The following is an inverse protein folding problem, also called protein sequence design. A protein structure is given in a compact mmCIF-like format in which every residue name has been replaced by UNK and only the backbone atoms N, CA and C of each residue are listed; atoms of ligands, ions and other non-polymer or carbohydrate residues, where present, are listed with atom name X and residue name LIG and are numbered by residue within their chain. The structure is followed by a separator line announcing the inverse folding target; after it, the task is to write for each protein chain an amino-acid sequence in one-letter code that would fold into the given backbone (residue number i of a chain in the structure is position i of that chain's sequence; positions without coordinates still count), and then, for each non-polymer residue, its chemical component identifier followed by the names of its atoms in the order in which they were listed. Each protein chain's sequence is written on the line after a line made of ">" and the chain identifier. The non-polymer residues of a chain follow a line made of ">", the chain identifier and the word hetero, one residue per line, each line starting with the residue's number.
data_IF_320875442480
#
_entry.id   IF_320875442480
#
_cell.length_a   1.000
_cell.length_b   1.000
_cell.length_c   1.000
_cell.angle_alpha   90.00
_cell.angle_beta   90.00
_cell.angle_gamma   90.00
#
_symmetry.space_group_name_H-M   'P 1'
#
loop_
_entity.id
_entity.type
_entity.pdbx_description
1 polymer ?
#
# COMPACT_ATOMS: atom_id res chain seq x y z
N UNK A 1 0.23 0.49 8.74
CA UNK A 1 1.40 1.79 8.32
C UNK A 1 1.09 3.00 8.13
N UNK A 2 1.92 3.18 9.16
CA UNK A 2 1.97 5.22 9.05
C UNK A 2 3.06 5.32 8.47
N UNK A 3 1.82 6.80 7.26
CA UNK A 3 2.59 7.85 6.54
C UNK A 3 2.78 9.19 7.04
N UNK A 4 4.43 9.45 6.84
CA UNK A 4 4.72 10.42 7.93
C UNK A 4 3.81 11.34 6.38
N UNK A 5 3.53 12.88 6.97
CA UNK A 5 2.62 13.88 6.15
C UNK A 5 3.76 15.36 6.06
N UNK A 6 3.75 15.96 5.21
CA UNK A 6 4.64 17.49 4.97
C UNK A 6 3.22 18.26 5.36
N UNK A 7 2.12 17.96 4.77
CA UNK A 7 0.88 18.63 5.29
C UNK A 7 -0.35 17.76 5.34
N UNK A 8 -0.96 18.71 5.86
CA UNK A 8 -2.49 17.97 6.81
C UNK A 8 -3.64 17.81 6.00
N UNK A 9 -3.86 18.65 5.09
CA UNK A 9 -5.06 19.03 3.91
C UNK A 9 -4.59 17.93 2.63
N UNK A 10 -5.60 17.68 2.69
CA UNK A 10 -5.71 16.36 1.25
C UNK A 10 -5.97 16.73 0.14
N UNK A 11 -5.42 16.03 -1.32
CA UNK A 11 -5.42 16.51 -1.92
C UNK A 11 -6.12 15.80 -2.62
N UNK A 12 -6.79 16.67 -4.03
CA UNK A 12 -8.14 15.79 -5.43
C UNK A 12 -6.99 15.54 -6.13
N UNK A 13 -6.93 14.42 -6.67
CA UNK A 13 -6.43 13.93 -8.19
C UNK A 13 -6.41 14.98 -8.91
N UNK A 14 -6.24 15.27 -9.96
CA UNK A 14 -6.64 16.20 -11.26
C UNK A 14 -6.53 15.38 -11.82
N UNK A 15 -5.55 14.29 -12.74
CA UNK A 15 -5.23 13.21 -13.33
C UNK A 15 -4.60 11.68 -12.42
N UNK A 16 -4.78 10.70 -13.04
CA UNK A 16 -4.50 9.47 -12.49
C UNK A 16 -3.12 9.31 -11.97
N UNK A 17 -2.78 8.93 -11.28
CA UNK A 17 -1.56 8.76 -10.47
C UNK A 17 -0.67 7.32 -10.07
N UNK A 18 0.01 7.48 -11.05
CA UNK A 18 0.51 5.61 -11.04
C UNK A 18 1.54 5.50 -9.40
N UNK A 19 0.95 4.49 -8.54
CA UNK A 19 1.41 4.04 -7.95
C UNK A 19 1.79 2.42 -7.66
N UNK A 20 2.31 2.15 -6.42
CA UNK A 20 2.81 0.94 -6.84
C UNK A 20 2.26 -0.02 -5.32
N UNK A 21 2.25 -1.25 -5.09
CA UNK A 21 1.30 -2.00 -3.85
C UNK A 21 1.83 -3.39 -3.47
N UNK A 22 2.56 -3.65 -2.72
CA UNK A 22 3.04 -5.24 -2.48
C UNK A 22 2.28 -5.98 -1.97
N UNK A 23 1.50 -7.01 -2.39
CA UNK A 23 0.98 -7.74 -1.94
C UNK A 23 1.33 -9.38 -2.05
N UNK A 24 0.88 -10.04 -1.38
CA UNK A 24 0.71 -11.53 -1.20
C UNK A 24 -0.56 -12.09 -2.82
N UNK A 25 0.94 -12.85 -3.61
CA UNK A 25 0.00 -13.68 -4.32
C UNK A 25 -0.77 -15.04 -3.63
N UNK A 26 -1.94 -15.04 -4.05
CA UNK A 26 -2.32 -16.12 -2.86
C UNK A 26 -2.32 -17.42 -3.85
N UNK A 27 -1.67 -17.25 -5.37
CA UNK A 27 -1.86 -18.70 -6.02
C UNK A 27 -0.30 -19.10 -5.95
N UNK A 28 0.75 -18.30 -5.49
CA UNK A 28 2.02 -18.59 -4.87
C UNK A 28 2.26 -18.96 -3.49
N UNK A 29 1.36 -18.58 -2.36
CA UNK A 29 0.92 -18.86 -0.77
C UNK A 29 0.83 -20.05 -1.28
N UNK A 30 -0.16 -20.80 -1.98
CA UNK A 30 -0.76 -22.00 -2.49
C UNK A 30 0.32 -23.03 -3.01
N UNK A 31 1.21 -22.63 -3.76
CA UNK A 31 2.26 -23.56 -4.52
C UNK A 31 3.20 -24.07 -3.18
N UNK A 32 3.57 -22.81 -2.06
CA UNK A 32 4.09 -23.46 -1.26
C UNK A 32 3.43 -24.03 -0.03
N UNK A 33 1.85 -23.92 0.29
CA UNK A 33 1.68 -24.97 1.28
C UNK A 33 0.79 -26.36 0.50
N UNK A 34 1.60 -26.94 0.55
CA UNK A 34 0.79 -28.31 -0.10
C UNK A 34 -0.47 -28.91 1.21
N UNK A 35 -1.01 -28.09 1.43
CA UNK A 35 -2.14 -28.60 2.48
C UNK A 35 -3.65 -28.17 1.88
N UNK A 36 -4.27 -29.20 1.31
CA UNK A 36 -5.28 -29.29 0.74
C UNK A 36 -6.56 -28.77 1.15
N UNK A 37 -6.74 -28.66 2.19
CA UNK A 37 -7.70 -27.79 2.67
C UNK A 37 -7.90 -26.27 2.55
N UNK A 38 -6.57 -25.52 2.68
CA UNK A 38 -6.55 -24.28 2.30
C UNK A 38 -6.47 -23.88 0.46
N UNK A 39 -6.22 -24.65 -0.18
CA UNK A 39 -6.46 -24.74 -1.68
C UNK A 39 -8.14 -24.73 -1.81
N UNK A 40 -8.35 -25.17 -0.96
CA UNK A 40 -9.93 -25.03 -1.52
C UNK A 40 -10.91 -23.88 -0.89
N UNK A 41 -10.54 -23.13 0.14
CA UNK A 41 -11.03 -21.70 0.66
C UNK A 41 -10.44 -20.61 0.13
N UNK A 42 -8.90 -20.60 -0.98
CA UNK A 42 -8.38 -19.55 -1.23
C UNK A 42 -8.65 -19.11 -2.51
N UNK A 43 -9.47 -20.78 -3.43
CA UNK A 43 -9.23 -20.62 -4.92
C UNK A 43 -10.25 -18.79 -5.27
N UNK A 44 -11.10 -18.65 -4.93
CA UNK A 44 -11.40 -17.04 -5.21
C UNK A 44 -10.49 -15.56 -4.58
N UNK A 45 -9.63 -15.83 -4.00
CA UNK A 45 -8.67 -14.62 -3.98
C UNK A 45 -7.10 -14.66 -4.25
N UNK A 46 -7.15 -13.46 -5.34
CA UNK A 46 -5.90 -13.55 -5.97
C UNK A 46 -4.92 -13.32 -5.68
N UNK A 47 -5.31 -12.02 -4.57
CA UNK A 47 -4.40 -11.17 -3.58
C UNK A 47 -4.57 -10.76 -2.19
N UNK A 48 -3.80 -10.53 -1.20
CA UNK A 48 -4.03 -10.19 -0.24
C UNK A 48 -3.02 -9.17 0.31
N UNK A 49 -3.12 -7.85 1.04
CA UNK A 49 -2.88 -7.12 1.75
C UNK A 49 -1.41 -7.55 3.04
N UNK A 50 -0.40 -7.10 2.95
CA UNK A 50 0.72 -8.51 4.04
C UNK A 50 -0.03 -7.55 5.57
N UNK A 51 -0.37 -6.44 5.28
CA UNK A 51 -0.74 -5.57 6.41
C UNK A 51 -2.51 -5.44 7.18
N UNK A 52 -3.06 -5.95 5.96
CA UNK A 52 -4.94 -5.89 6.28
C UNK A 52 -5.48 -7.40 5.83
N UNK A 53 -4.74 -8.02 5.66
CA UNK A 53 -5.47 -9.45 5.27
C UNK A 53 -7.00 -8.99 4.25
N UNK A 54 -6.97 -7.61 3.81
CA UNK A 54 -7.58 -7.88 2.96
C UNK A 54 -7.85 -8.50 1.31
N UNK A 55 -8.87 -9.03 0.73
CA UNK A 55 -8.77 -9.32 -0.57
C UNK A 55 -8.58 -8.20 -1.78
N UNK A 56 -7.79 -8.24 -2.77
CA UNK A 56 -7.84 -7.85 -3.81
C UNK A 56 -7.66 -8.22 -4.76
N UNK A 57 -8.19 -7.90 -6.03
CA UNK A 57 -8.49 -8.51 -7.13
C UNK A 57 -7.90 -7.44 -8.41
N UNK A 58 -7.29 -7.69 -10.01
CA UNK A 58 -6.66 -7.02 -10.56
C UNK A 58 -7.85 -6.57 -11.37
N UNK A 59 -7.60 -5.26 -11.55
CA UNK A 59 -8.82 -4.53 -12.79
C UNK A 59 -10.00 -4.07 -11.63
N UNK A 60 -10.15 -4.00 -10.54
CA UNK A 60 -11.13 -3.33 -9.90
C UNK A 60 -10.42 -2.51 -8.81
N UNK A 61 -11.53 -1.57 -8.35
CA UNK A 61 -11.76 -0.13 -7.71
C UNK A 61 -11.85 -0.91 -6.44
N UNK A 62 -11.21 0.25 -5.61
CA UNK A 62 -11.32 -0.33 -3.92
C UNK A 62 -11.62 1.11 -3.32
N UNK A 63 -12.38 0.85 -2.72
CA UNK A 63 -12.57 2.83 -1.93
C UNK A 63 -12.36 2.01 -0.17
N UNK A 64 -11.77 3.08 0.18
CA UNK A 64 -11.54 3.49 2.16
C UNK A 64 -11.69 4.62 2.61
N UNK A 65 -11.91 4.69 3.23
CA UNK A 65 -11.99 6.23 4.43
C UNK A 65 -11.05 6.52 4.93
N UNK A 66 -10.60 7.75 4.24
CA UNK A 66 -8.97 8.64 4.33
C UNK A 66 -9.19 9.08 5.72
N UNK A 67 -8.18 8.56 6.58
CA UNK A 67 -8.64 9.25 7.97
C UNK A 67 -7.73 10.58 8.21
N UNK A 68 -7.91 11.23 9.22
CA UNK A 68 -7.64 12.44 9.59
C UNK A 68 -5.99 12.41 9.88
N UNK A 69 -4.87 13.31 9.50
CA UNK A 69 -3.81 12.89 10.22
C UNK A 69 -3.82 13.37 11.58
N UNK A 70 -3.24 12.88 12.35
CA UNK A 70 -2.56 13.02 13.67
C UNK A 70 -1.31 13.74 14.11
N UNK A 71 -1.34 15.32 14.24
CA UNK A 71 -0.42 16.02 14.90
C UNK A 71 0.22 15.54 16.05
N UNK A 72 1.38 15.23 15.84
CA UNK A 72 2.40 15.09 17.26
C UNK A 72 3.06 16.51 17.74
N UNK A 73 3.21 17.01 19.34
CA UNK A 73 3.74 17.82 19.83
C UNK A 73 4.66 17.59 20.76
N UNK A 74 5.88 17.97 21.03
CA UNK A 74 6.49 17.85 22.41
C UNK A 74 6.36 18.34 23.37
N UNK A 75 6.90 18.10 24.71
CA UNK A 75 6.46 18.73 25.83
C UNK A 75 6.69 20.35 25.73
N UNK A 76 7.62 20.78 24.94
CA UNK A 76 7.76 22.34 24.70
C UNK A 76 6.93 22.79 23.31
N UNK A 77 6.09 22.12 22.89
CA UNK A 77 5.17 22.91 21.79
C UNK A 77 5.52 22.63 20.62
N UNK A 78 7.16 22.25 20.07
CA UNK A 78 7.64 21.73 18.94
C UNK A 78 6.67 20.38 18.64
N UNK A 79 6.53 21.29 17.18
CA UNK A 79 5.89 19.94 16.21
C UNK A 79 7.04 18.48 15.95
N UNK A 80 6.45 17.20 16.58
CA UNK A 80 7.53 15.96 16.27
C UNK A 80 7.22 15.54 14.67
N UNK A 81 5.77 14.97 14.73
CA UNK A 81 5.81 14.67 13.10
C UNK A 81 3.75 14.41 12.95
N UNK A 82 3.71 14.72 11.68
CA UNK A 82 2.23 14.99 11.15
C UNK A 82 2.56 13.28 10.45
N UNK A 83 0.99 12.13 10.57
CA UNK A 83 0.97 10.91 10.58
C UNK A 83 -0.20 10.39 10.08
N UNK A 84 -0.81 9.71 9.53
CA UNK A 84 -1.52 8.86 8.89
C UNK A 84 -1.79 7.81 8.69
N UNK A 85 -2.72 7.01 9.35
CA UNK A 85 -3.23 5.48 9.38
C UNK A 85 -3.51 4.93 8.52
N UNK A 86 -5.06 5.49 8.31
CA UNK A 86 -6.42 5.16 7.78
C UNK A 86 -5.96 5.75 6.47
N UNK A 87 -6.10 4.67 5.34
CA UNK A 87 -6.31 5.41 3.98
C UNK A 87 -5.96 3.84 3.36
N UNK A 88 -5.75 3.60 1.92
CA UNK A 88 -5.34 2.84 0.45
C UNK A 88 -3.80 3.31 0.58
N UNK A 89 -2.56 2.67 1.18
CA UNK A 89 -1.56 2.82 1.31
C UNK A 89 -0.61 2.35 0.26
N UNK A 90 0.24 3.12 -0.76
CA UNK A 90 0.83 2.85 -1.78
C UNK A 90 2.48 3.42 -1.58
N UNK A 91 3.32 3.13 -2.65
CA UNK A 91 4.78 3.28 -3.19
C UNK A 91 4.43 4.40 -4.54
N UNK A 92 5.20 5.08 -4.06
CA UNK A 92 5.09 6.36 -5.41
C UNK A 92 5.98 5.65 -6.27
N UNK A 93 6.99 5.28 -6.43
CA UNK A 93 7.92 4.37 -7.40
C UNK A 93 8.18 2.93 -6.85
N UNK A 94 8.43 2.56 -8.27
CA UNK A 94 8.57 0.69 -8.31
C UNK A 94 9.89 0.16 -7.82
N UNK A 95 11.19 1.06 -8.22
CA UNK A 95 11.73 0.53 -7.13
C UNK A 95 11.79 0.49 -5.88
N UNK A 96 10.99 1.10 -5.14
CA UNK A 96 10.73 1.37 -3.76
C UNK A 96 9.87 -0.27 -3.18
N UNK A 97 9.15 0.07 -4.17
CA UNK A 97 8.13 -1.20 -3.71
C UNK A 97 9.10 -2.38 -4.13
N UNK A 98 9.76 -2.58 -4.94
CA UNK A 98 10.34 -3.92 -5.25
C UNK A 98 11.50 -4.09 -4.21
N UNK A 99 11.99 -3.21 -3.39
CA UNK A 99 12.83 -3.29 -2.71
C UNK A 99 12.06 -3.72 -1.47
N UNK A 100 11.16 -3.17 -0.78
CA UNK A 100 10.58 -3.59 0.48
C UNK A 100 10.09 -5.04 -0.32
N UNK A 101 9.63 -5.25 -1.53
CA UNK A 101 9.00 -6.55 -1.49
C UNK A 101 10.48 -7.72 -0.68
N UNK A 102 11.42 -7.23 -1.89
CA UNK A 102 12.67 -8.20 -1.28
C UNK A 102 13.46 -8.66 -0.15
N UNK A 103 12.89 -7.30 0.67
CA UNK A 103 12.99 -7.10 2.06
C UNK A 103 12.78 -8.08 2.73
N UNK A 104 11.21 -7.92 3.10
CA UNK A 104 10.04 -8.87 3.95
C UNK A 104 9.50 -9.80 2.90
N UNK A 105 9.37 -10.16 2.31
CA UNK A 105 8.43 -11.48 1.47
C UNK A 105 10.00 -12.90 0.80
N UNK A 106 10.84 -12.36 1.20
CA UNK A 106 11.92 -13.80 1.00
C UNK A 106 11.01 -15.18 0.78
N UNK A 107 9.78 -15.53 1.46
CA UNK A 107 9.44 -16.76 1.62
C UNK A 107 8.11 -16.95 1.17
N UNK A 108 7.27 -16.03 0.37
CA UNK A 108 5.78 -16.09 0.64
C UNK A 108 5.15 -15.76 -0.61
N UNK A 109 5.53 -15.28 -1.61
CA UNK A 109 5.57 -14.88 -2.96
C UNK A 109 4.46 -13.44 -3.01
N UNK A 110 4.94 -12.46 -2.51
CA UNK A 110 4.61 -11.56 -2.76
C UNK A 110 5.08 -10.87 -3.98
N UNK A 111 4.20 -9.88 -4.60
CA UNK A 111 4.26 -9.51 -5.71
C UNK A 111 4.25 -7.64 -5.95
N UNK A 112 4.80 -7.23 -6.68
CA UNK A 112 4.20 -5.53 -7.06
C UNK A 112 2.95 -5.72 -8.08
N UNK A 113 2.13 -5.00 -7.66
CA UNK A 113 0.92 -4.70 -8.53
C UNK A 113 1.48 -3.00 -9.09
N UNK A 114 0.86 -2.63 -9.89
CA UNK A 114 1.01 -1.59 -10.30
C UNK A 114 -0.65 -1.16 -10.28
N UNK A 115 -0.94 0.27 -9.28
CA UNK A 115 -2.17 0.30 -9.32
C UNK A 115 -2.28 2.38 -9.93
N UNK A 116 -3.16 2.87 -9.84
CA UNK A 116 -3.60 3.85 -9.65
C UNK A 116 -4.56 4.56 -9.26
N UNK A 117 -4.17 6.02 -8.02
CA UNK A 117 -5.03 6.64 -7.54
C UNK A 117 -5.84 7.39 -8.83
N UNK A 118 -7.11 7.37 -9.13
CA UNK A 118 -7.77 7.93 -10.13
C UNK A 118 -8.12 9.31 -9.93
N UNK A 119 -8.19 9.85 -11.35
CA UNK A 119 -8.62 11.25 -11.04
C UNK A 119 -9.98 11.25 -10.33
N UNK A 120 -10.24 12.20 -9.47
CA UNK A 120 -11.00 12.80 -8.59
C UNK A 120 -11.08 12.16 -7.04
N UNK A 121 -10.29 11.60 -6.92
CA UNK A 121 -10.01 10.40 -5.49
C UNK A 121 -8.43 11.66 -5.07
N UNK A 122 -8.81 11.39 -3.83
CA UNK A 122 -8.76 12.52 -2.19
C UNK A 122 -7.54 11.69 -2.01
N UNK A 123 -6.66 12.33 -1.31
CA UNK A 123 -5.14 11.37 -1.25
C UNK A 123 -4.06 12.35 -0.53
N UNK A 124 -3.22 11.89 0.20
CA UNK A 124 -2.23 12.39 0.98
C UNK A 124 -0.67 11.97 0.31
N UNK A 125 -0.22 12.74 0.24
CA UNK A 125 1.65 12.32 -0.08
C UNK A 125 2.51 12.55 1.15
N UNK A 126 3.07 11.46 0.88
CA UNK A 126 4.23 11.84 2.60
C UNK A 126 5.09 10.38 2.22
N UNK A 127 5.71 10.43 3.17
CA UNK A 127 7.05 9.68 3.33
C UNK A 127 6.64 8.53 4.09
N UNK A 128 7.37 7.20 3.83
CA UNK A 128 7.00 6.00 4.49
C UNK A 128 8.61 5.79 4.90
N UNK A 129 8.84 5.79 6.16
CA UNK A 129 10.28 5.35 6.87
C UNK A 129 10.86 4.31 6.52
N UNK A 130 12.07 4.12 5.29
CA UNK A 130 12.71 2.59 5.30
C UNK A 130 13.72 2.69 6.31
N UNK A 131 14.49 1.21 6.78
CA UNK A 131 15.52 1.24 7.67
C UNK A 131 16.75 1.34 6.59
N UNK A 132 16.34 0.68 5.34
CA UNK A 132 17.25 0.43 4.55
C UNK A 132 17.50 1.65 3.00
N UNK A 133 16.96 2.10 2.94
CA UNK A 133 16.69 2.99 1.78
C UNK A 133 15.91 4.64 2.32
N UNK A 134 16.16 5.10 3.46
CA UNK A 134 15.84 5.77 3.81
C UNK A 134 14.51 6.66 4.03
N UNK A 135 13.93 7.73 3.66
CA UNK A 135 12.81 8.06 3.28
C UNK A 135 11.85 7.71 2.03
N UNK A 136 10.56 6.72 1.83
CA UNK A 136 10.30 6.72 0.52
C UNK A 136 9.14 6.85 0.17
N UNK A 137 9.13 7.64 -0.88
CA UNK A 137 8.00 8.73 -1.70
C UNK A 137 6.58 7.95 -1.46
N UNK A 138 5.50 7.58 -0.54
CA UNK A 138 4.26 7.26 -0.57
C UNK A 138 3.26 8.05 -0.23
N UNK A 139 2.08 7.11 -0.82
CA UNK A 139 0.25 7.65 -0.97
C UNK A 139 -0.88 6.80 -0.20
N UNK A 140 -1.49 8.06 0.38
CA UNK A 140 -2.77 6.95 1.09
C UNK A 140 -3.58 7.75 0.22
N UNK A 141 -4.81 7.03 -0.15
CA UNK A 141 -6.09 7.65 -0.99
C UNK A 141 -6.94 6.97 -0.23
N UNK A 142 -8.53 7.74 -0.37
CA UNK A 142 -9.29 6.62 -0.26
C UNK A 142 -9.97 5.73 -1.35
N UNK A 143 -9.53 5.95 -2.70
CA UNK A 143 -9.77 5.47 -3.77
C UNK A 143 -8.59 4.80 -4.42
N UNK A 144 -8.48 3.66 -5.02
CA UNK A 144 -7.25 3.04 -5.63
C UNK A 144 -8.00 1.52 -6.38
N UNK A 145 -6.99 2.02 -7.78
CA UNK A 145 -7.74 0.90 -8.83
C UNK A 145 -6.57 -0.05 -9.49
N UNK A 146 -6.54 -1.56 -8.90
CA UNK A 146 -5.44 -2.60 -9.16
C UNK A 146 -5.29 -2.45 -11.29
N UNK A 147 -4.23 -2.68 -11.72
CA UNK A 147 -4.10 -2.44 -12.60
C UNK A 147 -3.41 -4.04 -13.46
N UNK A 148 -2.25 -4.21 -12.71
CA UNK A 148 -1.17 -5.57 -13.43
C UNK A 148 -0.26 -5.22 -12.25
N UNK A 149 0.23 -6.97 -12.35
CA UNK A 149 1.65 -7.10 -11.88
C UNK A 149 2.67 -7.04 -12.66
N UNK A 150 3.66 -6.00 -11.67
CA UNK A 150 5.22 -5.42 -12.51
C UNK A 150 5.91 -6.31 -11.98
N UNK A 151 5.93 -6.05 -10.58
CA UNK A 151 7.06 -6.93 -9.68
C UNK A 151 7.26 -8.11 -9.86
N UNK A 152 8.06 -9.36 -10.13
CA UNK A 152 8.11 -10.43 -9.80
C UNK A 152 9.46 -11.20 -9.50
#
# INVERSE_FOLDING_TARGET
>A
MCLYLTDITPRVAEEDITVYKVLFSMVRVRDHISNMMLKKSLREATYMSPYQYAPYELGKRYESVLGKPNVRYDDEGELIDINLEEGLHTYGNLEDAVSYRNATARHWGTVVVKCRIPKGAEYYEGLFPSLRQGDVLSYASDTLVLDEVVGD
#
